data_IF_336615982407
#
_entry.id   IF_336615982407
#
_cell.length_a   1.000
_cell.length_b   1.000
_cell.length_c   1.000
_cell.angle_alpha   90.00
_cell.angle_beta   90.00
_cell.angle_gamma   90.00
#
_symmetry.space_group_name_H-M   'P 1'
#
loop_
_entity.id
_entity.type
_entity.pdbx_description
1 polymer ?
#
# COMPACT_ATOMS: atom_id res chain seq x y z
N UNK A 1 5.87 -13.31 -36.69
CA UNK A 1 5.59 -13.75 -35.49
C UNK A 1 7.11 -14.28 -34.96
N UNK A 2 7.42 -13.49 -34.06
CA UNK A 2 8.93 -13.76 -33.35
C UNK A 2 9.03 -14.94 -32.64
N UNK A 3 9.48 -15.94 -32.54
CA UNK A 3 9.13 -16.86 -31.32
C UNK A 3 9.58 -16.75 -30.35
N UNK A 4 8.92 -17.40 -29.44
CA UNK A 4 8.90 -16.63 -27.77
C UNK A 4 10.37 -17.28 -27.15
N UNK A 5 11.06 -16.35 -27.22
CA UNK A 5 12.14 -16.73 -26.51
C UNK A 5 12.69 -17.27 -24.99
N UNK A 6 12.52 -18.50 -25.05
CA UNK A 6 12.28 -19.13 -23.51
C UNK A 6 13.89 -18.24 -23.07
N UNK A 7 13.25 -17.57 -22.02
CA UNK A 7 14.50 -17.07 -21.30
C UNK A 7 15.42 -17.98 -20.04
N UNK A 8 16.42 -17.73 -20.45
CA UNK A 8 17.54 -18.38 -19.78
C UNK A 8 17.25 -18.49 -18.52
N UNK A 9 17.53 -19.57 -17.43
CA UNK A 9 16.76 -19.60 -16.08
C UNK A 9 17.72 -18.54 -15.16
N UNK A 10 18.86 -18.14 -15.30
CA UNK A 10 19.40 -17.05 -14.44
C UNK A 10 18.51 -15.98 -14.91
N UNK A 11 18.04 -15.50 -15.20
CA UNK A 11 16.85 -14.40 -16.02
C UNK A 11 15.71 -14.55 -15.67
N UNK A 12 14.92 -15.37 -15.00
CA UNK A 12 13.94 -15.95 -14.67
C UNK A 12 14.21 -15.72 -12.78
N UNK A 13 15.34 -16.14 -12.61
CA UNK A 13 15.84 -15.92 -10.88
C UNK A 13 15.91 -13.96 -10.61
N UNK A 14 16.93 -13.62 -11.43
CA UNK A 14 16.65 -11.80 -11.85
C UNK A 14 15.64 -11.35 -11.93
N UNK A 15 14.82 -11.71 -12.48
CA UNK A 15 13.34 -11.07 -12.84
C UNK A 15 12.03 -11.44 -11.30
N UNK A 16 12.37 -12.31 -10.49
CA UNK A 16 11.45 -12.98 -9.41
C UNK A 16 12.54 -12.39 -8.63
N UNK A 17 14.09 -11.96 -8.35
CA UNK A 17 14.37 -10.97 -7.08
C UNK A 17 13.77 -9.78 -7.67
N UNK A 18 13.90 -9.06 -8.53
CA UNK A 18 13.31 -7.89 -8.50
C UNK A 18 11.88 -7.84 -8.18
N UNK A 19 10.86 -8.70 -8.53
CA UNK A 19 9.39 -9.03 -8.22
C UNK A 19 9.42 -8.71 -6.48
N UNK A 20 10.57 -9.35 -6.09
CA UNK A 20 10.13 -9.50 -4.48
C UNK A 20 10.43 -8.41 -4.31
N UNK A 21 11.83 -7.58 -4.28
CA UNK A 21 11.85 -6.20 -3.65
C UNK A 21 11.48 -5.21 -3.81
N UNK A 22 10.17 -5.17 -5.31
CA UNK A 22 8.99 -4.18 -5.50
C UNK A 22 7.87 -4.28 -4.58
N UNK A 23 7.95 -5.85 -4.33
CA UNK A 23 6.53 -6.24 -3.21
C UNK A 23 7.12 -5.81 -1.83
N UNK A 24 8.20 -6.38 -1.27
CA UNK A 24 8.89 -5.89 -0.29
C UNK A 24 9.06 -4.82 0.61
N UNK A 25 9.67 -4.12 -0.36
CA UNK A 25 10.13 -2.42 -0.01
C UNK A 25 9.11 -1.70 0.69
N UNK A 26 7.85 -1.77 0.40
CA UNK A 26 6.43 -1.29 1.62
C UNK A 26 6.75 -1.79 3.24
N UNK A 27 7.37 -2.98 3.22
CA UNK A 27 6.74 -3.32 4.85
C UNK A 27 8.14 -3.56 5.17
N UNK A 28 9.68 -4.11 4.56
CA UNK A 28 10.69 -4.35 5.40
C UNK A 28 10.87 -3.01 6.48
N UNK A 29 11.04 -1.82 5.79
CA UNK A 29 11.34 -0.63 6.45
C UNK A 29 10.47 -0.44 7.52
N UNK A 30 9.26 -1.08 7.56
CA UNK A 30 8.89 -0.80 9.06
C UNK A 30 9.14 -1.48 10.57
N UNK A 31 10.48 -2.76 10.03
CA UNK A 31 10.80 -3.33 11.09
C UNK A 31 12.07 -2.57 11.51
N UNK A 32 12.88 -2.10 10.91
CA UNK A 32 13.98 -0.99 10.98
C UNK A 32 13.38 0.29 12.13
N UNK A 33 12.49 0.70 11.18
CA UNK A 33 11.82 1.75 11.84
C UNK A 33 11.34 1.84 13.25
N UNK A 34 10.55 0.70 13.56
CA UNK A 34 10.61 0.17 14.95
C UNK A 34 10.80 -0.04 16.07
N UNK A 35 12.16 -0.43 15.41
CA UNK A 35 13.63 -0.75 16.23
C UNK A 35 14.01 0.62 16.94
N UNK A 36 14.49 1.62 16.25
CA UNK A 36 14.55 3.04 16.35
C UNK A 36 13.92 3.52 17.43
N UNK A 37 12.92 2.83 17.62
CA UNK A 37 11.69 3.72 18.90
C UNK A 37 11.77 2.70 19.97
N UNK A 38 12.38 1.48 19.73
CA UNK A 38 12.46 0.49 21.46
C UNK A 38 12.67 1.38 22.76
N UNK A 39 12.01 2.09 23.69
CA UNK A 39 12.34 3.08 24.76
C UNK A 39 12.91 4.14 24.87
N UNK A 40 12.39 5.01 23.63
CA UNK A 40 12.92 6.42 23.67
C UNK A 40 11.27 7.77 23.57
N UNK A 41 12.02 8.63 23.76
CA UNK A 41 11.29 10.01 23.34
C UNK A 41 9.76 9.69 22.14
N UNK A 42 9.10 10.38 22.33
CA UNK A 42 7.79 10.37 20.93
C UNK A 42 8.71 10.77 19.78
N UNK A 43 10.03 11.72 19.87
CA UNK A 43 10.78 12.26 18.63
C UNK A 43 10.99 11.33 17.96
N UNK A 44 11.64 10.51 18.51
CA UNK A 44 11.67 8.63 18.08
C UNK A 44 10.81 7.99 16.68
N UNK A 45 9.31 8.65 16.90
CA UNK A 45 8.35 7.67 16.19
C UNK A 45 8.82 8.76 14.90
N UNK A 46 9.16 9.77 14.91
CA UNK A 46 8.96 10.64 13.47
C UNK A 46 9.02 9.64 12.23
N UNK A 47 10.39 9.44 12.32
CA UNK A 47 10.87 8.69 11.09
C UNK A 47 9.72 7.38 10.28
N UNK A 48 9.05 6.86 11.38
CA UNK A 48 7.88 5.87 11.27
C UNK A 48 6.69 6.63 10.31
N UNK A 49 6.68 7.79 11.17
CA UNK A 49 5.05 8.84 10.57
C UNK A 49 5.51 8.83 8.99
N UNK A 50 6.89 9.81 9.45
CA UNK A 50 7.18 10.29 8.21
C UNK A 50 7.47 9.21 6.45
N UNK A 51 7.73 8.19 7.24
CA UNK A 51 7.92 7.31 5.82
C UNK A 51 6.70 6.43 5.39
N UNK A 52 5.70 6.16 6.33
CA UNK A 52 4.47 5.75 6.22
C UNK A 52 3.25 6.24 5.77
N UNK A 53 3.32 7.98 6.00
CA UNK A 53 3.48 9.15 5.31
C UNK A 53 3.31 9.25 3.67
N UNK A 54 4.56 9.14 3.44
CA UNK A 54 5.37 9.35 2.35
C UNK A 54 5.03 8.07 1.28
N UNK A 55 4.69 6.83 1.91
CA UNK A 55 4.24 5.53 1.78
C UNK A 55 3.08 5.89 0.54
N UNK A 56 1.98 6.60 1.34
CA UNK A 56 0.46 6.83 0.86
C UNK A 56 0.73 7.81 -0.14
N UNK A 57 1.56 9.01 -0.02
CA UNK A 57 1.32 10.02 -0.71
C UNK A 57 2.19 10.06 -2.21
N UNK A 58 3.49 9.64 -1.67
CA UNK A 58 4.80 9.86 -2.76
C UNK A 58 4.10 9.64 -4.10
N UNK A 59 3.36 8.76 -4.54
CA UNK A 59 3.14 8.80 -5.57
C UNK A 59 2.08 9.69 -6.12
N UNK A 60 1.39 10.72 -5.47
CA UNK A 60 0.57 11.39 -5.19
C UNK A 60 1.67 12.88 -6.23
N UNK A 61 2.78 13.09 -5.33
CA UNK A 61 3.69 13.85 -6.08
C UNK A 61 4.82 13.31 -7.28
N UNK A 62 4.48 12.39 -7.66
CA UNK A 62 5.52 11.69 -8.58
C UNK A 62 4.29 12.39 -9.96
N UNK A 63 2.71 11.88 -9.87
CA UNK A 63 1.98 11.85 -10.40
C UNK A 63 2.04 13.42 -10.93
N UNK A 64 2.14 14.55 -9.89
CA UNK A 64 2.24 15.94 -10.17
C UNK A 64 3.51 16.35 -11.21
N UNK A 65 4.55 15.58 -11.49
CA UNK A 65 5.58 15.62 -12.20
C UNK A 65 5.14 15.96 -13.78
N UNK A 66 4.11 15.08 -13.60
CA UNK A 66 3.77 14.50 -15.50
C UNK A 66 3.89 13.47 -15.71
N UNK A 67 2.99 13.02 -16.54
CA UNK A 67 2.91 11.91 -17.12
C UNK A 67 4.19 10.76 -17.23
N UNK A 68 4.17 9.88 -16.46
CA UNK A 68 5.19 8.82 -16.84
C UNK A 68 5.32 7.90 -18.12
N UNK A 69 6.24 7.98 -18.77
CA UNK A 69 5.93 7.37 -20.00
C UNK A 69 7.40 6.28 -19.93
N UNK A 70 8.16 6.36 -19.49
CA UNK A 70 9.35 5.39 -19.00
C UNK A 70 9.15 4.47 -17.38
N UNK A 71 8.41 3.10 -17.25
CA UNK A 71 8.67 2.93 -16.13
C UNK A 71 10.26 2.04 -15.59
N UNK A 72 10.76 1.61 -16.67
CA UNK A 72 11.81 1.38 -15.88
C UNK A 72 12.96 2.39 -15.56
N UNK A 73 12.87 3.80 -16.10
CA UNK A 73 14.05 4.33 -15.81
C UNK A 73 13.33 4.90 -14.34
N UNK A 74 12.47 5.44 -14.23
CA UNK A 74 11.64 5.97 -12.53
C UNK A 74 11.55 4.76 -11.78
N UNK A 75 11.52 3.30 -11.66
CA UNK A 75 11.96 2.09 -11.13
C UNK A 75 13.13 2.17 -10.50
N UNK A 76 14.14 2.50 -11.38
CA UNK A 76 15.19 2.02 -11.31
C UNK A 76 15.91 3.42 -10.42
N UNK A 77 15.12 4.58 -10.62
CA UNK A 77 16.03 5.60 -10.16
C UNK A 77 15.13 5.87 -8.40
N UNK A 78 13.91 5.23 -8.28
CA UNK A 78 13.34 5.02 -6.90
C UNK A 78 14.05 3.87 -6.30
N UNK A 79 14.90 3.28 -6.61
CA UNK A 79 15.50 2.11 -6.23
C UNK A 79 16.68 2.57 -5.80
N UNK A 80 17.36 3.30 -6.54
CA UNK A 80 19.07 3.62 -6.04
C UNK A 80 17.97 4.86 -4.79
N UNK A 81 17.53 6.09 -4.60
CA UNK A 81 16.96 6.79 -3.97
C UNK A 81 16.55 5.85 -2.72
N UNK A 82 15.93 4.87 -2.59
CA UNK A 82 15.49 3.64 -2.03
C UNK A 82 17.09 3.29 -1.05
N UNK A 83 17.80 2.75 -1.80
CA UNK A 83 18.99 2.38 -1.35
C UNK A 83 19.62 3.56 -0.35
N UNK A 84 20.11 4.87 -1.41
CA UNK A 84 20.33 5.84 -0.19
C UNK A 84 20.18 6.29 0.83
N UNK A 85 18.64 6.41 0.44
CA UNK A 85 17.79 6.59 1.89
C UNK A 85 18.05 5.97 2.91
N UNK A 86 18.14 4.65 2.42
CA UNK A 86 18.59 3.59 3.89
C UNK A 86 19.82 3.33 4.57
N UNK A 87 20.78 3.66 3.41
CA UNK A 87 22.08 4.26 3.57
C UNK A 87 22.46 5.06 4.98
N UNK A 88 21.42 6.54 4.80
CA UNK A 88 21.54 7.65 5.19
C UNK A 88 20.72 7.27 6.96
N UNK A 89 20.10 6.22 6.90
CA UNK A 89 19.06 5.30 8.10
C UNK A 89 20.34 4.67 8.60
N UNK A 90 20.95 4.19 8.25
CA UNK A 90 22.13 2.90 8.66
C UNK A 90 23.03 3.81 9.52
N UNK A 91 23.54 4.95 8.62
CA UNK A 91 24.71 5.67 9.45
C UNK A 91 24.27 7.14 10.22
N UNK A 92 23.35 7.55 9.86
CA UNK A 92 22.84 9.33 10.50
C UNK A 92 22.66 9.26 11.93
N UNK A 93 23.63 9.79 12.96
CA UNK A 93 23.34 10.08 13.89
C UNK A 93 22.74 11.36 14.58
N UNK A 94 22.02 12.07 13.38
CA UNK A 94 21.09 13.08 13.27
C UNK A 94 20.08 12.69 13.12
N UNK A 95 18.87 13.43 14.19
CA UNK A 95 17.44 12.95 13.65
C UNK A 95 16.27 13.49 12.46
N UNK A 96 16.91 14.88 12.23
CA UNK A 96 16.81 15.57 11.27
C UNK A 96 17.10 14.56 9.63
N UNK A 97 18.06 14.27 10.00
CA UNK A 97 18.67 12.94 8.58
C UNK A 97 18.08 12.30 8.32
N UNK A 98 17.22 11.36 9.95
CA UNK A 98 16.97 10.37 9.66
C UNK A 98 15.52 10.25 9.28
N UNK A 99 14.60 11.46 10.10
CA UNK A 99 13.42 11.77 9.24
C UNK A 99 13.56 12.05 7.83
N UNK A 100 13.95 12.87 7.34
CA UNK A 100 14.35 13.40 5.90
C UNK A 100 15.44 11.97 5.03
N UNK A 101 15.42 10.90 5.45
CA UNK A 101 16.00 9.76 4.74
C UNK A 101 14.41 8.88 4.91
N UNK A 102 13.87 8.88 6.20
CA UNK A 102 12.52 8.06 5.73
C UNK A 102 11.54 8.64 5.11
N UNK A 103 11.41 9.84 5.04
CA UNK A 103 10.44 10.33 4.01
C UNK A 103 10.71 9.83 2.65
N UNK A 104 11.89 10.61 2.35
CA UNK A 104 12.39 9.67 0.62
C UNK A 104 11.99 8.19 0.48
N UNK A 105 12.87 7.36 1.63
CA UNK A 105 12.27 6.18 1.49
C UNK A 105 11.13 5.84 1.08
N UNK A 106 10.41 6.29 2.38
CA UNK A 106 8.83 6.35 1.71
C UNK A 106 8.23 6.30 0.48
N UNK A 107 8.33 7.74 0.16
CA UNK A 107 7.76 8.50 -1.69
C UNK A 107 9.00 7.14 -2.39
N UNK A 108 9.75 6.66 -2.03
CA UNK A 108 10.51 5.92 -3.50
C UNK A 108 9.83 4.71 -3.20
N UNK A 109 9.16 4.10 -2.15
CA UNK A 109 8.73 3.13 -1.73
C UNK A 109 7.20 2.16 -2.17
N UNK A 110 6.67 4.14 -2.23
CA UNK A 110 5.24 4.21 -2.74
C UNK A 110 5.39 3.94 -4.84
N UNK A 111 6.65 4.48 -5.32
CA UNK A 111 6.72 4.40 -6.64
C UNK A 111 7.24 3.37 -6.94
N UNK A 112 8.14 2.53 -6.42
CA UNK A 112 8.24 1.41 -6.99
C UNK A 112 7.53 0.26 -7.12
N UNK A 113 6.56 -0.27 -6.38
CA UNK A 113 5.82 -0.96 -6.93
C UNK A 113 4.78 -0.77 -8.09
N UNK A 114 4.16 0.07 -8.25
CA UNK A 114 3.29 0.21 -9.64
C UNK A 114 4.32 0.68 -10.54
N UNK A 115 5.23 1.14 -10.67
CA UNK A 115 6.02 1.45 -11.70
C UNK A 115 6.59 0.12 -12.22
N UNK A 116 7.31 -1.06 -11.11
CA UNK A 116 7.90 -2.15 -11.15
C UNK A 116 6.41 -2.91 -12.09
N UNK A 117 5.15 -2.86 -11.72
CA UNK A 117 4.38 -3.40 -12.32
C UNK A 117 4.05 -3.26 -13.88
N UNK A 118 4.28 -1.57 -13.95
CA UNK A 118 4.48 -1.74 -15.36
C UNK A 118 5.22 -2.05 -16.55
N UNK A 119 6.37 -2.14 -15.89
CA UNK A 119 7.15 -3.17 -16.55
C UNK A 119 6.94 -4.78 -16.02
N UNK A 120 6.58 -5.03 -15.38
CA UNK A 120 6.06 -6.71 -15.27
C UNK A 120 4.96 -6.80 -16.35
N UNK A 121 4.25 -6.19 -16.45
CA UNK A 121 3.02 -6.44 -17.55
C UNK A 121 3.61 -5.78 -18.95
N UNK A 122 4.65 -5.34 -19.11
CA UNK A 122 4.79 -4.99 -20.75
C UNK A 122 5.49 -6.41 -20.89
N UNK A 123 6.30 -6.77 -19.87
CA UNK A 123 7.20 -7.77 -20.46
C UNK A 123 5.89 -9.12 -20.83
N UNK A 124 5.17 -9.10 -20.07
CA UNK A 124 4.35 -10.29 -20.32
C UNK A 124 3.49 -9.93 -22.11
N UNK A 125 3.03 -8.81 -22.14
CA UNK A 125 1.96 -8.99 -23.08
C UNK A 125 3.09 -8.46 -24.02
N UNK A 126 3.90 -7.96 -24.29
CA UNK A 126 4.76 -7.30 -25.47
C UNK A 126 5.44 -8.58 -25.49
N UNK A 127 6.57 -9.14 -24.74
CA UNK A 127 7.84 -10.43 -24.75
C UNK A 127 6.82 -11.55 -24.74
N UNK A 128 5.49 -11.95 -24.28
CA UNK A 128 4.88 -13.27 -24.33
C UNK A 128 6.05 -14.20 -22.95
N UNK A 129 6.18 -13.69 -22.11
CA UNK A 129 7.44 -14.38 -21.36
C UNK A 129 6.21 -15.11 -20.38
N UNK A 130 6.73 -16.26 -20.43
CA UNK A 130 5.45 -16.86 -18.88
C UNK A 130 5.92 -17.57 -18.46
N UNK A 131 6.42 -16.83 -16.82
CA UNK A 131 7.32 -16.84 -15.70
C UNK A 131 6.62 -17.31 -14.93
N UNK A 132 4.66 -17.90 -14.78
CA UNK A 132 4.44 -18.24 -14.10
C UNK A 132 5.02 -19.69 -13.19
N UNK A 133 5.09 -19.71 -11.78
CA UNK A 133 5.94 -20.59 -11.28
C UNK A 133 7.00 -20.61 -10.55
N UNK A 134 8.22 -19.99 -11.29
CA UNK A 134 9.38 -19.45 -11.13
C UNK A 134 9.86 -18.55 -9.93
N UNK A 135 8.52 -16.95 -10.31
CA UNK A 135 8.37 -15.82 -9.08
C UNK A 135 7.74 -16.39 -7.71
N UNK A 136 6.85 -16.75 -8.14
CA UNK A 136 6.14 -17.16 -6.53
C UNK A 136 7.39 -18.04 -5.80
N UNK A 137 8.33 -19.29 -6.39
CA UNK A 137 8.97 -19.54 -5.42
C UNK A 137 10.70 -18.95 -5.36
N UNK A 138 11.09 -18.11 -6.01
CA UNK A 138 12.08 -16.80 -6.00
C UNK A 138 11.45 -15.87 -5.08
N UNK A 139 10.69 -15.66 -5.11
CA UNK A 139 9.97 -14.19 -3.92
C UNK A 139 9.91 -15.20 -2.77
N UNK A 140 9.37 -16.33 -2.54
CA UNK A 140 9.23 -16.95 -1.50
C UNK A 140 10.58 -17.41 -0.67
N UNK A 141 11.81 -17.90 -1.46
CA UNK A 141 12.72 -17.55 -1.13
C UNK A 141 14.08 -17.03 -1.14
N UNK A 142 13.81 -15.84 -1.57
CA UNK A 142 14.40 -14.52 -0.91
C UNK A 142 13.96 -13.72 -0.12
N UNK A 143 11.95 -13.43 -0.08
CA UNK A 143 12.29 -13.23 1.29
C UNK A 143 12.25 -13.97 2.20
N UNK A 144 11.97 -15.40 2.65
CA UNK A 144 12.47 -16.34 3.75
C UNK A 144 13.96 -16.42 4.12
N UNK A 145 15.23 -15.64 3.21
CA UNK A 145 16.34 -15.27 3.36
C UNK A 145 16.29 -14.30 3.99
N UNK A 146 16.26 -13.05 3.86
CA UNK A 146 15.28 -11.65 3.54
C UNK A 146 15.25 -11.65 5.00
N UNK A 147 14.09 -12.23 5.52
CA UNK A 147 13.85 -11.80 6.60
C UNK A 147 14.53 -12.81 7.83
N UNK A 148 14.92 -13.86 7.26
CA UNK A 148 16.15 -14.75 7.80
C UNK A 148 17.09 -13.58 8.35
N UNK A 149 18.18 -13.28 7.62
CA UNK A 149 18.97 -11.98 7.32
C UNK A 149 18.27 -11.14 8.69
N UNK A 150 17.16 -10.29 8.37
CA UNK A 150 16.71 -9.49 9.28
C UNK A 150 16.46 -9.75 10.73
N UNK A 151 16.34 -10.51 10.63
CA UNK A 151 15.79 -11.45 12.01
C UNK A 151 17.28 -11.44 12.97
N UNK A 152 18.30 -12.03 12.65
CA UNK A 152 19.66 -12.08 12.90
C UNK A 152 20.01 -10.56 13.14
N UNK A 153 20.22 -9.68 11.76
CA UNK A 153 20.59 -8.19 11.99
C UNK A 153 19.90 -7.54 13.11
N UNK A 154 18.46 -7.70 13.55
CA UNK A 154 17.62 -7.18 14.10
C UNK A 154 18.56 -7.71 15.56
N UNK A 155 18.73 -8.73 16.15
CA UNK A 155 19.52 -9.02 17.28
C UNK A 155 21.20 -7.83 17.92
N UNK A 156 21.03 -7.38 16.64
CA UNK A 156 22.77 -6.86 16.99
C UNK A 156 22.68 -5.34 17.19
N UNK A 157 21.58 -4.85 15.63
CA UNK A 157 21.01 -3.28 15.42
C UNK A 157 20.66 -3.24 14.51
N UNK A 158 19.20 -1.92 14.62
CA UNK A 158 18.59 -1.60 13.58
C UNK A 158 19.46 -0.78 12.36
N UNK A 159 20.33 -0.49 12.65
CA UNK A 159 21.67 0.20 11.76
C UNK A 159 22.06 -1.44 10.72
N UNK A 160 21.67 -2.29 11.66
CA UNK A 160 22.69 -3.38 10.31
C UNK A 160 20.75 -4.05 9.48
N UNK A 161 20.28 -3.41 10.57
CA UNK A 161 18.78 -3.88 9.47
C UNK A 161 18.42 -3.16 8.04
N UNK A 162 19.01 -1.51 8.25
CA UNK A 162 18.85 -0.78 7.24
C UNK A 162 19.91 -1.35 5.97
N UNK A 163 21.06 -1.58 6.30
CA UNK A 163 21.97 -2.43 5.72
C UNK A 163 21.52 -3.50 5.12
N UNK A 164 21.11 -4.38 5.62
CA UNK A 164 20.75 -5.54 4.92
C UNK A 164 19.31 -4.72 4.26
N UNK A 165 18.45 -4.60 4.42
CA UNK A 165 17.21 -3.83 3.42
C UNK A 165 18.01 -3.30 2.69
N UNK A 166 18.80 -2.35 2.23
CA UNK A 166 20.09 -1.67 1.51
C UNK A 166 20.49 -2.88 0.29
N UNK A 167 20.76 -3.51 0.85
CA UNK A 167 21.55 -4.44 -0.45
C UNK A 167 20.65 -5.20 -0.69
N UNK A 168 19.14 -5.59 0.08
CA UNK A 168 18.42 -6.05 -0.90
C UNK A 168 17.40 -5.58 -2.16
N UNK A 169 17.67 -4.08 -1.71
CA UNK A 169 17.16 -3.16 -2.79
C UNK A 169 18.69 -2.43 -3.67
N UNK A 170 19.67 -3.13 -3.42
CA UNK A 170 20.81 -2.81 -4.67
C UNK A 170 20.75 -4.15 -5.60
N UNK A 171 20.25 -5.41 -5.12
CA UNK A 171 20.36 -6.42 -5.69
C UNK A 171 19.33 -6.36 -6.61
N UNK A 172 17.90 -5.85 -6.26
CA UNK A 172 17.07 -6.03 -7.11
C UNK A 172 17.46 -4.61 -8.17
N UNK A 173 17.97 -3.46 -7.87
CA UNK A 173 18.14 -2.63 -9.25
C UNK A 173 19.51 -2.96 -9.96
N UNK A 174 20.69 -3.73 -9.32
CA UNK A 174 21.37 -4.96 -10.27
C UNK A 174 20.31 -5.93 -11.36
N UNK A 175 19.49 -6.36 -10.93
CA UNK A 175 18.55 -7.36 -11.15
C UNK A 175 17.38 -6.83 -12.59
N UNK A 176 17.40 -5.60 -12.45
CA UNK A 176 16.55 -4.41 -12.88
C UNK A 176 17.24 -3.88 -14.28
N UNK A 177 19.06 -3.71 -14.39
CA UNK A 177 19.78 -3.49 -15.56
C UNK A 177 19.86 -4.69 -16.68
N UNK A 178 19.70 -6.19 -16.35
CA UNK A 178 19.08 -7.22 -17.12
C UNK A 178 18.25 -6.77 -18.04
N UNK A 179 17.11 -5.82 -18.01
CA UNK A 179 16.00 -6.30 -18.55
C UNK A 179 16.18 -5.75 -20.11
N UNK A 180 16.61 -6.06 -20.95
CA UNK A 180 17.43 -5.72 -22.62
C UNK A 180 16.46 -5.16 -23.02
N UNK A 181 15.10 -5.20 -23.04
CA UNK A 181 14.07 -4.38 -23.94
C UNK A 181 14.34 -2.73 -23.68
N UNK A 182 14.57 -2.95 -22.25
CA UNK A 182 14.20 -1.41 -21.38
C UNK A 182 15.60 -0.46 -21.67
N UNK A 183 16.64 -1.19 -21.60
CA UNK A 183 17.58 -0.66 -21.59
C UNK A 183 17.39 0.15 -23.43
N UNK A 184 17.06 -0.19 -24.24
CA UNK A 184 16.80 0.54 -25.51
C UNK A 184 16.26 1.64 -25.42
N UNK A 185 15.60 1.85 -24.13
CA UNK A 185 14.63 3.09 -24.04
C UNK A 185 15.03 3.79 -23.17
N UNK A 186 16.43 3.82 -22.47
CA UNK A 186 17.31 4.33 -21.64
C UNK A 186 16.94 6.01 -22.12
N UNK A 187 16.99 6.15 -23.65
CA UNK A 187 17.14 7.39 -24.00
C UNK A 187 16.18 8.61 -23.76
N UNK A 188 15.07 7.70 -23.40
CA UNK A 188 13.56 8.60 -23.76
C UNK A 188 13.62 9.13 -21.89
N UNK A 189 12.75 10.12 -22.51
CA UNK A 189 12.15 10.97 -20.88
C UNK A 189 11.25 10.24 -19.81
N UNK A 190 11.92 10.57 -18.94
CA UNK A 190 10.92 9.91 -17.55
C UNK A 190 9.58 9.96 -17.68
N UNK A 191 9.35 11.61 -18.46
CA UNK A 191 8.04 12.40 -18.58
C UNK A 191 7.83 12.70 -19.42
N UNK A 192 6.46 12.59 -20.21
CA UNK A 192 5.85 13.64 -21.25
C UNK A 192 5.68 15.00 -20.71
N UNK A 193 6.40 15.87 -21.25
CA UNK A 193 6.64 17.51 -20.94
C UNK A 193 4.77 18.01 -21.23
N UNK A 194 4.05 17.30 -20.27
CA UNK A 194 2.73 17.96 -19.83
C UNK A 194 2.97 19.40 -18.97
N UNK A 195 2.26 20.28 -19.43
CA UNK A 195 1.57 21.25 -18.09
C UNK A 195 1.95 20.23 -16.77
N UNK A 196 2.43 21.21 -15.97
CA UNK A 196 2.82 20.73 -14.42
C UNK A 196 1.22 20.77 -14.06
N UNK A 197 0.94 19.69 -13.06
CA UNK A 197 -0.25 19.95 -12.67
C UNK A 197 -0.64 20.30 -11.49
N UNK A 198 -0.32 21.71 -11.59
CA UNK A 198 -0.58 22.24 -10.08
C UNK A 198 -1.83 21.66 -9.17
N UNK A 199 -2.73 21.31 -10.03
CA UNK A 199 -3.68 20.78 -9.30
C UNK A 199 -3.60 19.12 -8.38
N UNK A 200 -2.67 18.43 -8.79
CA UNK A 200 -2.04 17.27 -8.43
C UNK A 200 -1.18 17.40 -7.42
N UNK A 201 0.00 18.72 -7.10
CA UNK A 201 0.57 19.19 -6.18
C UNK A 201 -0.08 19.31 -5.11
N UNK A 202 -1.36 20.22 -5.05
CA UNK A 202 -2.56 20.34 -4.20
C UNK A 202 -2.88 19.23 -3.73
N UNK A 203 -3.29 18.24 -4.21
CA UNK A 203 -4.00 17.36 -3.98
C UNK A 203 -2.67 16.31 -2.98
N UNK A 204 -1.33 16.31 -3.58
CA UNK A 204 0.07 15.70 -2.63
C UNK A 204 -0.56 16.42 -1.29
N UNK A 205 -0.10 17.84 -1.37
CA UNK A 205 0.15 18.84 -0.40
C UNK A 205 -1.12 18.23 1.12
N UNK A 206 -2.57 17.99 0.74
CA UNK A 206 -3.34 17.99 0.99
C UNK A 206 -3.88 16.67 1.65
N UNK A 207 -3.20 15.59 1.22
CA UNK A 207 -3.24 14.22 1.16
C UNK A 207 -2.18 14.04 2.43
N UNK A 208 -0.54 14.84 2.12
CA UNK A 208 -0.04 14.42 3.24
C UNK A 208 -0.34 15.39 4.63
N UNK A 209 -0.60 15.93 4.46
CA UNK A 209 -1.07 16.94 5.58
C UNK A 209 -2.05 15.91 6.89
N UNK A 210 -3.03 15.88 5.34
CA UNK A 210 -4.26 14.95 6.44
C UNK A 210 -3.73 13.38 7.07
N UNK A 211 -2.64 12.94 6.28
CA UNK A 211 -2.49 11.46 6.51
C UNK A 211 -1.10 11.67 8.00
N UNK A 212 -0.49 12.31 7.21
CA UNK A 212 0.30 12.85 8.50
C UNK A 212 -0.07 13.58 10.01
N UNK A 213 -1.30 14.06 10.06
CA UNK A 213 -2.10 14.53 11.41
C UNK A 213 -3.14 13.00 11.81
N UNK A 214 -3.36 12.76 10.81
CA UNK A 214 -4.21 10.93 11.51
C UNK A 214 -2.79 10.06 11.84
N UNK A 215 -1.65 10.38 11.68
CA UNK A 215 -0.72 9.52 12.38
C UNK A 215 0.12 10.22 13.74
N UNK A 216 -0.26 11.26 13.24
CA UNK A 216 0.49 11.83 14.55
C UNK A 216 -0.17 11.59 15.42
N UNK A 217 -1.53 12.13 15.67
CA UNK A 217 -2.54 12.15 16.35
C UNK A 217 -2.88 10.72 17.53
N UNK A 218 -1.98 9.57 16.38
CA UNK A 218 -2.42 8.24 16.94
C UNK A 218 -1.20 7.98 18.13
N UNK A 219 -0.18 8.58 17.67
CA UNK A 219 1.06 8.54 18.55
C UNK A 219 2.09 9.38 19.49
N UNK A 220 0.78 10.30 19.73
CA UNK A 220 1.02 12.02 20.30
C UNK A 220 0.08 12.09 21.36
N UNK A 221 1.12 13.15 22.28
CA UNK A 221 -0.01 13.58 23.76
C UNK A 221 -1.55 14.59 22.98
N UNK A 222 -2.41 14.48 24.09
CA UNK A 222 -4.22 14.80 23.28
C UNK A 222 -3.48 16.14 24.05
N UNK A 223 -2.87 16.98 23.56
CA UNK A 223 -2.94 18.31 23.63
C UNK A 223 -3.14 19.05 22.31
N UNK A 224 -2.93 18.11 21.22
CA UNK A 224 -2.66 18.82 20.03
C UNK A 224 -3.97 17.51 18.90
N UNK A 225 -4.71 16.95 19.74
CA UNK A 225 -5.53 16.40 19.19
C UNK A 225 -6.72 16.80 18.32
N UNK A 226 -7.44 18.47 19.03
CA UNK A 226 -8.20 18.62 18.40
C UNK A 226 -8.10 19.67 17.01
N UNK A 227 -6.28 20.50 17.10
CA UNK A 227 -6.12 20.85 15.97
C UNK A 227 -5.56 19.68 14.62
N UNK A 228 -5.26 18.36 14.79
CA UNK A 228 -4.80 17.76 14.42
C UNK A 228 -5.77 17.14 13.50
N UNK A 229 -6.93 16.77 14.22
CA UNK A 229 -8.31 16.39 13.79
C UNK A 229 -8.66 17.83 12.56
N UNK A 230 -8.50 18.93 12.88
CA UNK A 230 -8.84 20.15 12.17
C UNK A 230 -8.03 20.51 11.18
N UNK A 231 -6.69 19.76 11.48
CA UNK A 231 -6.16 19.81 9.78
C UNK A 231 -6.22 18.28 9.13
N UNK A 232 -6.88 17.25 9.65
CA UNK A 232 -7.36 15.84 8.98
C UNK A 232 -8.94 16.08 7.86
N UNK A 233 -9.34 17.12 8.84
CA UNK A 233 -10.78 17.46 7.99
C UNK A 233 -10.83 18.70 7.03
N UNK A 234 -9.95 19.11 7.18
CA UNK A 234 -9.64 20.16 6.10
C UNK A 234 -8.97 20.18 4.85
N UNK A 235 -7.99 18.95 5.20
CA UNK A 235 -7.59 17.90 4.02
C UNK A 235 -8.50 17.27 3.72
N UNK A 236 -9.42 16.11 4.04
CA UNK A 236 -10.81 16.38 3.86
C UNK A 236 -11.36 16.71 3.00
N UNK A 237 -12.07 18.34 2.92
CA UNK A 237 -12.85 19.00 2.31
C UNK A 237 -12.07 19.09 1.27
N UNK A 238 -10.78 19.58 1.55
CA UNK A 238 -10.27 19.88 0.23
C UNK A 238 -9.79 19.07 -0.85
N UNK A 239 -9.62 17.88 -0.43
CA UNK A 239 -9.48 16.67 -1.43
C UNK A 239 -10.94 16.37 -2.30
N UNK A 240 -11.78 16.37 -1.19
CA UNK A 240 -13.34 16.09 -1.66
C UNK A 240 -13.72 17.14 -2.79
N UNK A 241 -13.46 18.75 -2.58
CA UNK A 241 -13.93 19.33 -3.35
C UNK A 241 -12.63 19.88 -4.73
N UNK A 242 -11.97 19.21 -4.33
CA UNK A 242 -10.78 19.36 -5.53
C UNK A 242 -11.32 17.83 -6.63
N UNK A 243 -11.55 16.58 -6.31
CA UNK A 243 -12.25 15.77 -7.02
C UNK A 243 -13.83 16.34 -7.83
N UNK A 244 -14.19 16.99 -6.72
CA UNK A 244 -15.52 17.54 -7.12
C UNK A 244 -14.97 18.77 -8.72
N UNK A 245 -13.98 19.42 -8.48
CA UNK A 245 -14.09 20.67 -9.33
C UNK A 245 -12.90 19.94 -10.45
N UNK A 246 -12.26 18.56 -10.85
CA UNK A 246 -11.49 17.93 -11.32
C UNK A 246 -12.87 17.13 -12.28
N UNK A 247 -13.46 17.14 -11.81
CA UNK A 247 -14.77 16.57 -12.72
C UNK A 247 -15.01 16.74 -13.84
N UNK A 248 -14.51 18.05 -14.36
CA UNK A 248 -14.74 18.38 -15.91
C UNK A 248 -13.38 17.51 -16.75
N UNK A 249 -12.30 17.61 -16.04
CA UNK A 249 -10.78 17.15 -16.88
C UNK A 249 -11.03 15.75 -17.17
N UNK A 250 -11.69 15.25 -18.05
CA UNK A 250 -11.77 13.79 -18.90
C UNK A 250 -10.29 13.21 -18.91
N UNK A 251 -10.19 12.53 -17.53
CA UNK A 251 -9.62 11.21 -17.53
C UNK A 251 -10.40 10.00 -17.46
N UNK A 252 -9.68 9.47 -19.27
CA UNK A 252 -10.34 8.44 -20.07
C UNK A 252 -10.23 7.48 -19.28
N UNK A 253 -9.74 6.97 -17.88
CA UNK A 253 -9.87 6.09 -17.33
C UNK A 253 -11.39 5.60 -16.99
N UNK A 254 -11.61 4.45 -17.01
CA UNK A 254 -13.28 3.96 -16.70
C UNK A 254 -13.57 4.27 -14.96
N UNK A 255 -14.44 4.83 -14.53
CA UNK A 255 -14.74 4.83 -13.82
C UNK A 255 -15.10 4.25 -12.66
N UNK A 256 -15.27 2.91 -13.00
CA UNK A 256 -15.66 1.36 -11.77
C UNK A 256 -13.92 1.29 -11.46
N UNK A 257 -13.30 1.34 -12.13
CA UNK A 257 -11.90 0.72 -12.07
C UNK A 257 -11.19 1.59 -10.74
N UNK A 258 -11.70 3.17 -11.09
CA UNK A 258 -10.72 4.39 -10.08
C UNK A 258 -11.96 3.77 -8.51
N UNK A 259 -13.27 3.25 -8.75
CA UNK A 259 -13.99 3.30 -7.52
C UNK A 259 -13.46 1.51 -6.99
N UNK A 260 -13.20 0.64 -7.72
CA UNK A 260 -13.01 -0.40 -7.27
C UNK A 260 -11.27 -0.39 -6.74
N UNK A 261 -10.56 0.34 -7.39
CA UNK A 261 -8.99 0.90 -6.74
C UNK A 261 -9.11 1.52 -5.26
N UNK A 262 -10.18 2.20 -4.99
CA UNK A 262 -10.37 3.06 -3.91
C UNK A 262 -10.93 1.90 -3.11
N UNK A 263 -11.96 0.86 -3.24
CA UNK A 263 -12.38 0.25 -1.98
C UNK A 263 -11.62 -0.73 -2.00
N UNK A 264 -10.60 -1.35 -2.70
CA UNK A 264 -9.09 -2.30 -2.46
C UNK A 264 -8.28 -1.77 -1.12
N UNK A 265 -8.17 -0.63 -1.44
CA UNK A 265 -7.19 0.67 -0.43
C UNK A 265 -7.85 0.81 0.48
N UNK A 266 -9.41 0.79 0.92
CA UNK A 266 -10.06 1.38 1.65
C UNK A 266 -9.94 -0.13 3.05
N UNK A 267 -10.26 -1.33 2.39
CA UNK A 267 -10.45 -2.63 2.56
C UNK A 267 -8.81 -3.02 3.56
N UNK A 268 -7.56 -3.03 2.61
CA UNK A 268 -6.73 -2.84 3.12
C UNK A 268 -6.33 -2.62 4.70
N UNK A 269 -6.23 -1.08 4.20
CA UNK A 269 -6.37 -0.05 5.53
C UNK A 269 -6.97 -0.26 6.08
N UNK A 270 -8.23 -0.92 6.39
CA UNK A 270 -9.04 -1.31 7.15
C UNK A 270 -8.23 -2.54 7.93
N UNK A 271 -8.18 -2.91 6.83
CA UNK A 271 -7.74 -4.50 8.13
C UNK A 271 -5.57 -4.36 8.78
N UNK A 272 -5.18 -3.37 7.88
CA UNK A 272 -4.18 -2.83 8.79
C UNK A 272 -4.07 -1.91 9.91
N UNK A 273 -4.97 -1.44 10.23
CA UNK A 273 -5.05 -0.37 11.37
C UNK A 273 -6.09 -1.10 12.51
N UNK A 274 -6.72 -1.99 11.64
CA UNK A 274 -7.83 -2.79 13.29
C UNK A 274 -7.40 -3.80 13.81
N UNK A 275 -5.74 -4.51 13.03
CA UNK A 275 -5.34 -5.08 13.41
C UNK A 275 -4.38 -4.68 14.52
N UNK A 276 -3.97 -3.39 14.33
CA UNK A 276 -3.09 -2.23 15.05
C UNK A 276 -3.82 -2.04 16.06
N UNK A 277 -5.00 -1.57 16.05
CA UNK A 277 -5.82 -0.71 17.21
C UNK A 277 -6.36 -2.08 18.05
N UNK A 278 -6.54 -2.98 17.45
CA UNK A 278 -7.49 -4.45 18.49
C UNK A 278 -6.66 -5.20 19.05
N UNK A 279 -6.01 -5.79 18.22
CA UNK A 279 -4.59 -6.48 18.60
C UNK A 279 -3.70 -5.95 19.88
N UNK A 280 -4.30 -6.49 21.21
CA UNK A 280 -2.46 -6.09 21.91
C UNK A 280 -1.75 -7.05 22.54
N UNK A 281 -2.11 -8.50 22.03
CA UNK A 281 -1.53 -10.08 22.51
C UNK A 281 -0.61 -9.73 21.54
N UNK A 282 0.89 -9.68 21.35
CA UNK A 282 2.22 -9.65 20.57
C UNK A 282 2.33 -11.01 19.72
N UNK A 283 1.78 -12.11 20.22
CA UNK A 283 2.04 -13.31 19.63
C UNK A 283 0.59 -13.50 18.85
N UNK A 284 -0.32 -13.23 18.91
CA UNK A 284 -1.98 -12.85 18.00
C UNK A 284 -1.29 -11.67 16.63
N UNK A 285 -1.33 -10.78 17.18
CA UNK A 285 -0.46 -10.00 15.92
C UNK A 285 0.66 -10.47 15.26
N UNK A 286 1.94 -11.17 15.72
CA UNK A 286 2.62 -12.07 14.72
C UNK A 286 1.21 -13.24 13.91
N UNK A 287 0.83 -14.05 14.38
CA UNK A 287 0.03 -14.17 13.80
C UNK A 287 -0.91 -13.69 12.89
N UNK A 288 -0.96 -12.88 12.94
CA UNK A 288 -2.06 -12.12 11.62
C UNK A 288 -1.46 -11.39 10.53
N UNK A 289 -0.25 -10.82 11.12
CA UNK A 289 0.51 -10.62 9.74
C UNK A 289 1.38 -11.70 8.93
N UNK A 290 1.58 -12.99 9.55
CA UNK A 290 1.37 -14.12 8.79
C UNK A 290 0.51 -14.43 8.43
N UNK A 291 -0.87 -14.70 8.93
CA UNK A 291 -2.41 -14.89 8.16
C UNK A 291 -2.09 -14.16 6.72
N UNK A 292 -2.35 -12.95 7.01
CA UNK A 292 -1.83 -11.80 5.74
C UNK A 292 -1.26 -12.10 4.70
N UNK A 293 -0.12 -12.41 4.95
CA UNK A 293 1.34 -12.59 4.21
C UNK A 293 0.53 -14.10 3.32
N UNK A 294 0.27 -14.79 4.36
CA UNK A 294 -0.89 -16.14 4.04
C UNK A 294 -1.50 -16.34 2.96
N UNK A 295 -2.31 -15.72 3.14
CA UNK A 295 -4.00 -14.79 2.27
C UNK A 295 -3.04 -14.55 0.61
N UNK A 296 -2.09 -13.26 0.96
CA UNK A 296 -1.95 -12.56 -0.32
C UNK A 296 -1.28 -13.99 -1.26
N UNK A 297 -0.24 -14.70 -0.82
CA UNK A 297 0.13 -16.25 -1.63
C UNK A 297 -0.72 -17.18 -1.97
N UNK A 298 -1.86 -17.13 -1.52
CA UNK A 298 -2.64 -18.06 -1.62
C UNK A 298 -4.00 -17.47 -2.73
N UNK A 299 -4.07 -16.29 -2.84
CA UNK A 299 -4.59 -15.56 -4.17
C UNK A 299 -3.33 -15.36 -5.62
N UNK A 300 -2.58 -15.58 -5.35
CA UNK A 300 -1.62 -16.04 -6.40
C UNK A 300 -1.87 -17.10 -7.03
N UNK A 301 -2.02 -18.16 -6.18
CA UNK A 301 -2.16 -19.90 -6.26
C UNK A 301 -3.43 -20.32 -7.04
N UNK A 302 -4.52 -19.77 -5.79
CA UNK A 302 -6.03 -20.56 -5.85
C UNK A 302 -6.82 -19.68 -6.67
N UNK A 303 -6.60 -17.75 -6.84
CA UNK A 303 -7.43 -16.91 -7.15
C UNK A 303 -8.47 -17.67 -8.39
N UNK A 304 -7.69 -18.19 -9.42
CA UNK A 304 -8.82 -18.41 -10.67
C UNK A 304 -9.51 -19.94 -10.62
N UNK A 305 -9.06 -20.62 -9.36
CA UNK A 305 -10.07 -21.89 -9.26
C UNK A 305 -10.81 -21.22 -8.16
N UNK A 306 -10.85 -20.50 -7.43
CA UNK A 306 -11.88 -20.03 -6.55
C UNK A 306 -13.11 -18.95 -7.35
N UNK A 307 -12.59 -18.30 -8.57
CA UNK A 307 -13.21 -17.39 -9.53
C UNK A 307 -14.08 -18.25 -10.16
N UNK A 308 -13.69 -19.24 -10.57
CA UNK A 308 -14.14 -20.12 -11.65
C UNK A 308 -15.45 -21.31 -10.58
N UNK A 309 -15.37 -21.41 -9.64
CA UNK A 309 -16.47 -21.82 -8.76
C UNK A 309 -17.68 -20.82 -8.48
N UNK A 310 -17.37 -19.57 -9.13
CA UNK A 310 -18.75 -18.35 -8.90
C UNK A 310 -18.53 -17.71 -10.25
N UNK A 311 -18.92 -18.92 -11.35
CA UNK A 311 -19.13 -18.62 -12.58
C UNK A 311 -20.20 -17.43 -12.97
N UNK A 312 -21.20 -18.02 -11.65
CA UNK A 312 -21.94 -16.83 -12.27
C UNK A 312 -22.64 -15.63 -11.93
N UNK A 313 -21.21 -15.07 -10.88
CA UNK A 313 -20.51 -13.27 -10.73
C UNK A 313 -19.62 -13.19 -11.36
N UNK A 314 -19.62 -11.84 -11.72
CA UNK A 314 -18.16 -11.21 -12.46
C UNK A 314 -17.17 -11.33 -11.38
N UNK A 315 -15.72 -10.91 -11.61
CA UNK A 315 -14.79 -11.18 -11.05
C UNK A 315 -14.67 -10.54 -9.82
N UNK A 316 -15.38 -9.14 -10.28
CA UNK A 316 -15.19 -7.97 -9.28
C UNK A 316 -16.03 -8.32 -8.07
N UNK A 317 -17.44 -8.92 -8.78
CA UNK A 317 -18.36 -9.22 -7.30
C UNK A 317 -17.98 -10.01 -6.30
N UNK A 318 -17.66 -11.40 -7.06
CA UNK A 318 -17.05 -12.00 -6.17
C UNK A 318 -15.42 -11.74 -5.13
N UNK A 319 -14.79 -10.57 -5.55
CA UNK A 319 -13.99 -10.04 -4.63
C UNK A 319 -14.47 -9.08 -3.93
N UNK A 320 -15.08 -8.22 -4.42
CA UNK A 320 -15.87 -7.56 -3.29
C UNK A 320 -16.74 -8.00 -1.97
N UNK A 321 -17.39 -9.28 -2.44
CA UNK A 321 -18.47 -10.26 -1.48
C UNK A 321 -17.27 -10.61 -0.62
N UNK A 322 -16.33 -11.35 -0.90
CA UNK A 322 -15.26 -11.30 -0.15
C UNK A 322 -14.97 -10.86 0.94
N UNK A 323 -13.85 -9.68 0.31
CA UNK A 323 -14.20 -8.33 1.59
C UNK A 323 -14.59 -8.23 1.88
N UNK A 324 -16.35 -8.17 1.61
CA UNK A 324 -17.70 -7.74 2.69
C UNK A 324 -17.62 -8.84 4.27
N UNK A 325 -17.61 -10.10 3.72
CA UNK A 325 -17.20 -11.25 4.70
C UNK A 325 -16.23 -11.28 5.41
N UNK A 326 -15.29 -10.91 4.78
CA UNK A 326 -13.59 -11.11 5.45
C UNK A 326 -13.45 -10.22 6.62
N UNK A 327 -14.39 -8.72 6.66
CA UNK A 327 -14.92 -8.00 7.31
C UNK A 327 -15.17 -7.90 8.38
N UNK A 328 -16.57 -8.66 7.84
CA UNK A 328 -17.70 -9.15 9.42
C UNK A 328 -16.78 -10.04 9.97
N UNK A 329 -16.12 -11.53 9.80
CA UNK A 329 -15.41 -12.01 10.26
C UNK A 329 -14.30 -11.39 10.95
N UNK A 330 -13.44 -10.94 10.33
CA UNK A 330 -12.77 -9.71 11.38
C UNK A 330 -12.59 -8.78 12.66
N UNK A 331 -13.98 -8.52 12.54
CA UNK A 331 -14.34 -7.69 13.34
C UNK A 331 -15.10 -8.64 15.11
N UNK A 332 -15.71 -9.92 14.41
CA UNK A 332 -15.56 -11.25 15.45
C UNK A 332 -14.52 -11.58 15.92
N UNK A 333 -14.54 -11.97 17.43
CA UNK A 333 -12.95 -11.52 18.16
C UNK A 333 -12.59 -13.29 17.84
N UNK A 334 -13.42 -13.98 17.75
CA UNK A 334 -12.92 -15.67 17.26
C UNK A 334 -12.14 -16.13 16.08
N UNK A 335 -12.97 -15.16 15.17
CA UNK A 335 -12.72 -15.35 13.80
C UNK A 335 -11.91 -14.08 12.64
N UNK A 336 -11.47 -13.53 13.61
CA UNK A 336 -10.09 -12.45 13.77
C UNK A 336 -9.56 -12.98 12.51
N UNK A 337 -8.77 -14.32 12.65
CA UNK A 337 -7.55 -14.71 11.69
C UNK A 337 -8.05 -15.31 10.37
N UNK A 338 -9.23 -15.77 10.10
CA UNK A 338 -10.13 -16.03 9.66
C UNK A 338 -10.47 -14.80 8.47
N UNK A 339 -11.06 -13.82 9.22
CA UNK A 339 -11.18 -12.57 8.29
C UNK A 339 -10.21 -11.88 7.67
N UNK A 340 -9.10 -11.68 8.38
CA UNK A 340 -8.00 -11.35 7.80
C UNK A 340 -7.08 -12.17 6.75
N UNK A 341 -7.36 -13.68 6.77
CA UNK A 341 -6.71 -14.27 5.87
C UNK A 341 -8.23 -14.02 4.07
N UNK A 342 -8.96 -13.73 4.51
CA UNK A 342 -10.16 -13.36 3.65
C UNK A 342 -9.86 -12.05 2.96
N UNK A 343 -9.84 -11.19 3.75
CA UNK A 343 -9.34 -10.00 3.56
C UNK A 343 -8.33 -9.70 2.76
N UNK A 344 -6.93 -10.21 3.20
CA UNK A 344 -6.11 -10.54 1.85
C UNK A 344 -5.90 -11.61 1.09
N UNK A 345 -6.85 -12.49 1.24
CA UNK A 345 -7.01 -13.17 0.12
C UNK A 345 -7.29 -12.23 -1.58
N UNK A 346 -9.23 -12.21 -1.06
CA UNK A 346 -9.53 -11.44 -1.77
C UNK A 346 -9.11 -9.77 -2.47
N UNK A 347 -8.27 -9.02 -1.50
CA UNK A 347 -7.51 -7.87 -1.60
C UNK A 347 -6.17 -7.94 -2.81
N UNK A 348 -5.80 -8.97 -2.15
CA UNK A 348 -4.63 -9.30 -3.13
C UNK A 348 -4.74 -10.13 -4.51
N UNK A 349 -6.15 -10.37 -4.83
CA UNK A 349 -6.71 -10.97 -5.95
C UNK A 349 -7.19 -9.75 -6.86
N UNK A 350 -7.87 -9.06 -6.01
CA UNK A 350 -8.32 -7.74 -6.46
C UNK A 350 -7.37 -6.82 -7.53
N UNK A 351 -6.57 -6.55 -6.30
CA UNK A 351 -5.43 -5.69 -6.90
C UNK A 351 -4.76 -6.26 -8.30
N UNK A 352 -4.27 -7.73 -8.30
CA UNK A 352 -3.99 -8.43 -9.58
C UNK A 352 -5.00 -8.25 -10.87
N UNK A 353 -6.35 -8.30 -10.26
CA UNK A 353 -7.68 -7.65 -11.47
C UNK A 353 -7.22 -6.47 -11.99
N UNK A 354 -7.50 -5.52 -11.26
CA UNK A 354 -7.05 -4.19 -11.45
C UNK A 354 -6.15 -3.86 -11.80
N UNK A 355 -4.94 -4.52 -11.64
CA UNK A 355 -3.61 -4.38 -12.06
C UNK A 355 -3.83 -4.52 -14.08
N UNK A 356 -4.18 -5.84 -14.39
CA UNK A 356 -4.47 -6.38 -15.47
C UNK A 356 -5.58 -5.58 -16.33
N UNK A 357 -6.68 -4.99 -15.96
CA UNK A 357 -7.80 -4.35 -16.63
C UNK A 357 -6.63 -3.10 -16.73
N UNK A 358 -6.42 -2.34 -15.42
CA UNK A 358 -5.57 -0.83 -16.13
C UNK A 358 -5.02 -0.87 -17.05
N UNK A 359 -4.09 -1.92 -16.87
CA UNK A 359 -2.56 -2.33 -18.02
C UNK A 359 -3.41 -2.45 -19.85
N UNK A 360 -4.79 -2.83 -19.42
CA UNK A 360 -5.41 -2.93 -20.97
C UNK A 360 -6.18 -2.00 -21.38
N UNK A 361 -6.61 -0.93 -20.45
CA UNK A 361 -7.45 0.05 -21.04
C UNK A 361 -7.12 1.20 -22.26
N UNK A 362 -5.76 0.51 -22.26
CA UNK A 362 -5.10 1.79 -23.81
C UNK A 362 -5.55 2.99 -23.36
N UNK A 363 -5.81 3.61 -22.63
CA UNK A 363 -6.61 5.15 -22.47
C UNK A 363 -4.93 6.31 -22.20
N UNK A 364 -3.78 6.06 -21.76
CA UNK A 364 -2.38 6.54 -21.66
C UNK A 364 -1.55 5.51 -22.08
N UNK A 365 -0.50 5.70 -21.57
CA UNK A 365 0.89 4.62 -21.60
C UNK A 365 0.24 3.76 -20.11
N UNK A 366 0.37 2.52 -20.62
CA UNK A 366 0.33 1.14 -19.74
C UNK A 366 0.23 1.74 -18.44
N UNK A 367 2.22 2.39 -18.58
CA UNK A 367 2.91 2.96 -16.88
C UNK A 367 1.97 3.51 -16.26
N UNK A 368 1.59 5.01 -16.93
CA UNK A 368 0.74 5.83 -16.01
C UNK A 368 -0.67 5.80 -15.67
N UNK A 369 -1.33 4.78 -16.66
CA UNK A 369 -2.70 3.66 -15.89
C UNK A 369 -2.64 3.28 -14.42
N UNK A 370 -1.72 2.62 -14.38
CA UNK A 370 -1.15 1.51 -13.24
C UNK A 370 -0.84 2.71 -11.93
N UNK A 371 -0.41 3.77 -12.48
CA UNK A 371 0.19 4.53 -11.40
C UNK A 371 -1.29 5.59 -11.01
N UNK A 372 -2.16 5.89 -12.05
CA UNK A 372 -3.20 6.51 -11.44
C UNK A 372 -4.57 5.17 -10.88
N UNK A 373 -4.70 3.99 -11.71
CA UNK A 373 -4.85 3.17 -10.49
C UNK A 373 -4.31 2.98 -8.88
N UNK A 374 -3.23 3.00 -8.90
CA UNK A 374 -2.59 2.74 -7.44
C UNK A 374 -2.51 4.43 -6.79
N UNK A 375 -2.57 5.30 -7.22
CA UNK A 375 -3.03 6.82 -6.87
C UNK A 375 -4.62 6.51 -6.19
N UNK A 376 -5.63 6.08 -6.97
CA UNK A 376 -6.73 6.24 -6.08
C UNK A 376 -6.74 4.52 -4.85
N UNK A 377 -5.89 3.55 -5.33
CA UNK A 377 -5.93 2.74 -3.82
C UNK A 377 -5.30 3.39 -2.64
N UNK A 378 -4.31 4.59 -2.66
CA UNK A 378 -3.44 5.15 -1.67
C UNK A 378 -4.58 6.26 -1.43
N UNK A 379 -5.25 6.87 -1.56
CA UNK A 379 -6.83 7.52 -1.66
C UNK A 379 -7.50 7.11 -1.17
N UNK A 380 -7.61 6.33 -1.22
CA UNK A 380 -8.48 4.99 -0.34
C UNK A 380 -8.20 4.84 0.79
N UNK A 381 -7.09 4.33 1.01
CA UNK A 381 -6.63 4.19 2.01
C UNK A 381 -6.41 4.95 3.55
N UNK A 382 -6.21 6.22 3.04
CA UNK A 382 -6.24 7.63 3.59
C UNK A 382 -7.74 8.01 4.26
N UNK A 383 -8.72 8.10 3.11
CA UNK A 383 -9.87 7.81 3.58
C UNK A 383 -10.08 7.29 4.89
N UNK A 384 -10.15 5.51 4.67
CA UNK A 384 -10.17 5.12 5.67
C UNK A 384 -10.29 4.83 6.87
N UNK A 385 -8.24 5.32 6.52
CA UNK A 385 -7.82 6.08 8.20
C UNK A 385 -8.37 7.06 8.61
N UNK A 386 -8.75 8.19 7.76
CA UNK A 386 -9.36 9.26 8.46
C UNK A 386 -10.83 8.64 9.27
N UNK A 387 -11.80 7.75 8.29
CA UNK A 387 -12.94 7.34 8.72
C UNK A 387 -12.57 6.59 10.14
N UNK A 388 -11.79 5.35 10.16
CA UNK A 388 -11.66 4.75 11.96
C UNK A 388 -11.33 5.68 12.72
N UNK A 389 -10.43 6.40 12.15
CA UNK A 389 -9.51 7.36 13.49
C UNK A 389 -10.44 7.94 14.09
N UNK A 390 -11.64 9.16 13.32
CA UNK A 390 -12.07 10.42 13.33
C UNK A 390 -12.93 9.60 14.15
N UNK A 391 -13.47 8.72 13.58
CA UNK A 391 -15.18 7.79 13.85
C UNK A 391 -15.12 7.49 16.25
N UNK A 392 -13.63 6.79 16.17
CA UNK A 392 -13.01 6.17 17.18
C UNK A 392 -13.06 7.42 17.99
N UNK A 393 -12.40 8.83 18.12
CA UNK A 393 -12.25 9.77 18.97
C UNK A 393 -13.77 10.24 18.79
N UNK A 394 -14.47 10.19 18.06
CA UNK A 394 -16.20 10.55 17.95
C UNK A 394 -16.95 10.01 18.83
N UNK A 395 -16.45 8.66 19.02
CA UNK A 395 -16.89 7.44 19.88
C UNK A 395 -16.57 7.83 21.18
N UNK A 396 -15.29 8.25 21.60
CA UNK A 396 -14.60 8.56 22.82
C UNK A 396 -15.36 10.11 23.47
N UNK A 397 -15.39 10.77 22.53
CA UNK A 397 -16.28 12.20 23.41
C UNK A 397 -17.72 12.01 23.69
N UNK A 398 -18.33 11.51 22.43
CA UNK A 398 -19.70 11.07 22.64
C UNK A 398 -19.93 10.23 24.09
N UNK A 399 -19.24 9.51 24.57
CA UNK A 399 -19.03 8.48 25.69
C UNK A 399 -18.27 9.04 26.86
N UNK A 400 -18.04 10.33 26.94
CA UNK A 400 -17.35 11.49 27.56
C UNK A 400 -16.52 10.46 28.25
N UNK A 401 -15.32 9.62 27.28
CA UNK A 401 -13.84 9.61 27.52
C UNK A 401 -12.71 10.23 27.56
N UNK A 402 -11.58 10.13 27.91
CA UNK A 402 -10.85 11.00 28.20
C UNK A 402 -9.85 10.69 26.81
N UNK A 403 -9.90 11.43 25.84
CA UNK A 403 -9.30 11.12 24.43
C UNK A 403 -7.77 10.95 24.49
N UNK A 404 -6.83 11.77 26.21
CA UNK A 404 -5.64 11.45 26.12
C UNK A 404 -5.52 10.00 26.72
N UNK A 405 -5.98 9.35 27.38
CA UNK A 405 -6.71 7.93 28.17
C UNK A 405 -6.65 7.40 26.79
N UNK A 406 -7.53 7.42 25.68
CA UNK A 406 -7.87 6.40 24.62
C UNK A 406 -7.00 6.52 24.12
N UNK A 407 -5.82 7.46 23.43
CA UNK A 407 -4.82 7.01 22.98
C UNK A 407 -3.80 6.57 23.47
N UNK A 408 -3.39 6.81 24.73
CA UNK A 408 -2.51 5.82 25.35
C UNK A 408 -2.55 5.00 25.21
N UNK A 409 -3.93 4.46 25.64
CA UNK A 409 -3.94 2.80 25.39
C UNK A 409 -4.17 2.47 23.63
N UNK A 410 -4.70 2.91 23.01
CA UNK A 410 -4.06 2.72 21.61
C UNK A 410 -2.68 2.65 21.27
N UNK A 411 -1.93 2.89 21.59
CA UNK A 411 -0.46 3.28 21.63
C UNK A 411 -0.02 2.04 21.90
N UNK A 412 -0.55 1.43 23.10
CA UNK A 412 0.05 0.30 23.81
C UNK A 412 1.16 1.10 24.98
N UNK A 413 0.78 1.95 25.16
CA UNK A 413 1.86 3.03 26.51
C UNK A 413 1.41 2.88 27.67
N UNK A 414 -0.36 2.48 28.27
CA UNK A 414 -0.66 1.89 28.82
C UNK A 414 -1.98 0.88 28.67
N UNK A 415 -2.34 -0.49 29.85
CA UNK A 415 -3.36 -1.32 29.07
C UNK A 415 -4.69 -0.97 28.81
N UNK A 416 -4.27 -1.88 28.05
CA UNK A 416 -6.29 -1.59 27.15
C UNK A 416 -7.30 -1.43 28.43
N UNK A 417 -8.43 -0.68 28.44
CA UNK A 417 -9.62 -0.90 29.54
C UNK A 417 -10.88 -1.09 28.26
N UNK A 418 -11.47 -2.62 29.30
CA UNK A 418 -13.04 -2.87 28.23
C UNK A 418 -13.71 -1.52 27.74
N UNK A 419 -13.64 -0.69 28.45
CA UNK A 419 -14.18 0.56 27.64
C UNK A 419 -13.97 0.87 26.27
N UNK A 420 -12.70 0.99 26.42
CA UNK A 420 -11.70 1.43 24.88
C UNK A 420 -11.49 0.15 24.18
N UNK A 421 -11.88 -0.99 24.53
CA UNK A 421 -12.03 -2.16 23.87
C UNK A 421 -13.20 -2.45 23.21
N UNK A 422 -14.27 -1.39 23.82
CA UNK A 422 -15.69 -1.91 23.23
C UNK A 422 -15.71 -0.97 22.41
N UNK A 423 -14.96 0.29 22.57
CA UNK A 423 -14.92 1.73 21.08
C UNK A 423 -14.26 1.55 19.92
N UNK A 424 -13.27 0.81 20.33
CA UNK A 424 -12.40 0.17 19.24
C UNK A 424 -13.46 -0.60 18.38
N UNK A 425 -14.30 -1.83 18.84
CA UNK A 425 -15.07 -2.86 18.61
C UNK A 425 -16.52 -1.64 17.64
N UNK A 426 -17.13 -1.00 18.57
CA UNK A 426 -17.95 -0.10 17.65
C UNK A 426 -17.66 0.94 16.64
N UNK A 427 -16.43 1.20 16.62
CA UNK A 427 -15.36 1.80 15.39
C UNK A 427 -15.37 0.75 14.05
N UNK A 428 -14.90 0.10 14.98
CA UNK A 428 -14.74 -1.14 13.98
C UNK A 428 -16.11 -1.62 13.30
N UNK A 429 -17.33 -1.73 13.81
CA UNK A 429 -18.92 -2.06 13.26
C UNK A 429 -19.20 -1.08 12.38
N UNK A 430 -18.97 0.13 12.34
CA UNK A 430 -19.57 1.28 11.99
C UNK A 430 -18.74 1.17 10.32
N UNK A 431 -17.22 0.78 10.57
CA UNK A 431 -16.48 0.76 9.40
C UNK A 431 -16.74 -0.10 8.32
N UNK A 432 -17.25 -1.31 9.29
CA UNK A 432 -17.77 -2.24 8.43
C UNK A 432 -18.85 -2.28 7.47
N UNK A 433 -19.39 -1.48 8.41
CA UNK A 433 -21.01 -1.62 7.53
C UNK A 433 -21.11 -0.47 6.64
N UNK A 434 -20.23 0.74 6.81
CA UNK A 434 -19.98 1.80 5.69
C UNK A 434 -19.27 0.89 4.47
N UNK A 435 -18.20 0.16 4.95
CA UNK A 435 -17.62 -0.54 3.66
C UNK A 435 -18.15 -1.34 2.99
N UNK A 436 -19.06 -2.09 3.67
CA UNK A 436 -20.36 -2.78 3.63
C UNK A 436 -21.30 -1.98 1.88
N UNK A 437 -21.84 -0.99 2.43
CA UNK A 437 -22.57 -0.46 1.79
C UNK A 437 -22.32 0.15 0.41
N UNK A 438 -20.74 0.40 0.82
CA UNK A 438 -20.14 1.24 -0.26
C UNK A 438 -20.16 0.27 -1.31
N UNK A 439 -19.16 -1.18 -1.04
CA UNK A 439 -19.41 -2.37 -1.52
C UNK A 439 -20.31 -3.33 -2.35
N UNK A 440 -21.56 -2.65 -1.72
CA UNK A 440 -22.95 -3.35 -2.05
C UNK A 440 -23.44 -1.98 -3.25
N UNK A 441 -23.29 -0.95 -3.15
CA UNK A 441 -23.42 -0.12 -4.15
C UNK A 441 -22.26 -0.15 -5.12
N UNK A 442 -21.02 -0.82 -5.25
CA UNK A 442 -20.56 -0.69 -6.23
C UNK A 442 -20.39 -1.95 -7.30
N UNK A 443 -21.12 -3.14 -6.10
CA UNK A 443 -21.35 -4.16 -6.79
C UNK A 443 -22.48 -3.97 -7.68
N UNK A 444 -23.65 -2.99 -7.35
CA UNK A 444 -24.55 -2.88 -8.02
C UNK A 444 -24.71 -2.19 -9.79
N UNK A 445 -23.57 -0.88 -9.30
CA UNK A 445 -23.21 -0.33 -10.65
C UNK A 445 -22.58 -0.15 -11.26
N UNK A 446 -21.23 -1.19 -11.79
CA UNK A 446 -20.33 -1.57 -11.80
C UNK A 446 -19.99 -2.94 -12.83
N UNK A 447 -20.97 -3.60 -12.65
CA UNK A 447 -20.85 -4.46 -13.58
C UNK A 447 -21.62 -4.70 -14.72
N UNK A 448 -22.03 -3.81 -15.49
CA UNK A 448 -22.60 -3.70 -16.41
C UNK A 448 -21.12 -2.94 -17.93
N UNK A 449 -20.37 -2.87 -17.20
CA UNK A 449 -19.26 -2.48 -18.13
C UNK A 449 -17.68 -3.82 -18.46
N UNK A 450 -18.37 -4.74 -17.55
CA UNK A 450 -17.01 -5.85 -17.71
C UNK A 450 -16.78 -6.48 -18.64
N UNK A 451 -18.18 -6.99 -19.44
CA UNK A 451 -18.46 -7.71 -20.39
C UNK A 451 -18.42 -7.60 -21.67
N UNK A 452 -18.28 -6.08 -22.05
CA UNK A 452 -18.00 -5.90 -23.24
C UNK A 452 -16.46 -5.35 -23.88
N UNK A 453 -15.47 -5.79 -22.63
CA UNK A 453 -13.76 -5.64 -23.31
C UNK A 453 -13.51 -6.51 -23.23
N UNK A 454 -13.97 -7.60 -23.27
CA UNK A 454 -12.96 -9.25 -23.92
C UNK A 454 -13.15 -9.52 -24.72
N UNK A 455 -13.55 -8.97 -25.92
CA UNK A 455 -14.02 -8.78 -27.55
C UNK A 455 -13.41 -8.11 -28.30
#
# INVERSE_FOLDING_TARGET
MTNGQQLVTSEKIKQGIVFAVAKLIQILPLIGLTMIHSGQSVASYMPYILFYTALKTGLLFVNSLGHVQNSFKITSISMLLAAGALLLLAISPWLYLTDMAAFILGASASVIMPTYEGVYYHERVVWKWHLMGTEIKTLLAFSLITVGLLTIASHFSYRLVFIVIMLFVLIGFIGMQHFEPFVKQLDESVFVAQTKSLNNLELFVWATAMAFALRYLRLFEAQFAWLLITIAVIGLVALVLRVIITRGTKTKMPSWLLVAALINGAFETFLMLYIFVAIQNQSLMIGAYVTYGAGMILAQVIRKSVQGRFSKLSDLKVQLLGFVVGAWLMITPHLILLGILLISFFGSANSILLNHRAYYTGVTTPAQTLIIKYRNTYLGSILMQFILITGLMGLAVMRQQDMTAVIAQISGSVAMSDTTSQLIHLAGLISVGLLTVIAGLAGRYLPAMDENLLT
#
